data_IF_723461823212
#
_entry.id   IF_723461823212
#
_cell.length_a   1.000
_cell.length_b   1.000
_cell.length_c   1.000
_cell.angle_alpha   90.00
_cell.angle_beta   90.00
_cell.angle_gamma   90.00
#
_symmetry.space_group_name_H-M   'P 1'
#
loop_
_entity.id
_entity.type
_entity.pdbx_description
1 polymer ?
#
# COMPACT_ATOMS: atom_id res chain seq x y z
N UNK A 1 -5.67 -6.70 19.13
CA UNK A 1 -4.83 -5.37 19.57
C UNK A 1 -5.10 -5.15 20.97
N UNK A 2 -3.68 -4.53 21.66
CA UNK A 2 -3.79 -4.36 22.51
C UNK A 2 -3.16 -2.70 23.51
N UNK A 3 -3.95 -2.27 23.97
CA UNK A 3 -3.29 -0.68 24.33
C UNK A 3 -2.00 -0.83 25.79
N UNK A 4 -0.90 -0.76 25.35
CA UNK A 4 0.31 -1.10 26.04
C UNK A 4 1.22 0.35 26.25
N UNK A 5 1.50 0.22 27.54
CA UNK A 5 2.37 1.28 28.21
C UNK A 5 3.63 1.65 27.10
N UNK A 6 4.20 3.06 27.68
CA UNK A 6 5.97 2.88 26.57
C UNK A 6 6.60 2.14 27.40
N UNK A 7 6.50 1.64 28.44
CA UNK A 7 7.54 0.73 28.92
C UNK A 7 7.35 -0.77 28.42
N UNK A 8 6.31 -1.24 28.52
CA UNK A 8 5.87 -2.53 27.88
C UNK A 8 6.09 -2.42 26.28
N UNK A 9 5.59 -1.50 25.62
CA UNK A 9 6.34 -1.24 24.00
C UNK A 9 7.59 -1.54 23.91
N UNK A 10 8.57 -0.38 24.87
CA UNK A 10 9.96 -0.90 24.70
C UNK A 10 10.34 -2.18 25.50
N UNK A 11 9.59 -3.44 26.04
CA UNK A 11 10.41 -4.09 26.13
C UNK A 11 9.58 -5.44 24.86
N UNK A 12 8.71 -5.12 23.85
CA UNK A 12 8.53 -5.44 22.79
C UNK A 12 9.34 -5.21 21.77
N UNK A 13 9.69 -4.09 21.60
CA UNK A 13 10.59 -3.00 20.84
C UNK A 13 11.66 -2.61 21.30
N UNK A 14 12.98 -2.84 21.85
CA UNK A 14 14.07 -2.44 22.82
C UNK A 14 14.45 -1.21 21.64
N UNK A 15 14.64 -1.51 20.62
CA UNK A 15 14.82 -0.07 19.54
C UNK A 15 14.17 1.08 20.05
N UNK A 16 13.12 1.21 20.56
CA UNK A 16 11.83 2.53 20.91
C UNK A 16 12.15 3.07 22.05
N UNK A 17 13.98 3.64 21.94
CA UNK A 17 14.06 4.58 23.41
C UNK A 17 13.87 5.74 23.52
N UNK A 18 12.82 6.66 22.52
CA UNK A 18 12.62 8.31 22.61
C UNK A 18 10.99 8.46 23.35
N UNK A 19 10.80 9.35 23.05
CA UNK A 19 9.33 9.29 24.21
C UNK A 19 8.03 9.38 23.03
N UNK A 20 7.32 8.22 23.96
CA UNK A 20 5.70 8.21 23.27
C UNK A 20 5.07 8.29 25.06
N UNK A 21 3.92 8.01 24.73
CA UNK A 21 3.12 7.69 26.10
C UNK A 21 2.65 6.22 25.84
N UNK A 22 2.12 5.32 25.03
CA UNK A 22 1.19 4.73 24.93
C UNK A 22 1.42 4.13 23.49
N UNK A 23 1.21 2.62 23.40
CA UNK A 23 0.88 1.91 21.68
C UNK A 23 -0.41 1.24 21.98
N UNK A 24 -0.69 1.05 20.74
CA UNK A 24 -1.79 -0.01 20.30
C UNK A 24 -0.94 -1.01 19.72
N UNK A 25 -0.88 -1.81 20.09
CA UNK A 25 -0.24 -3.62 19.95
C UNK A 25 -1.03 -4.38 19.36
N UNK A 26 -0.80 -4.89 18.25
CA UNK A 26 -1.20 -6.50 17.54
C UNK A 26 -0.30 -7.52 17.31
N UNK A 27 -0.39 -8.49 18.18
CA UNK A 27 0.52 -9.78 17.69
C UNK A 27 0.24 -10.31 16.48
N UNK A 28 -0.85 -10.05 15.60
CA UNK A 28 -0.98 -10.70 14.68
C UNK A 28 -0.40 -9.87 13.26
N UNK A 29 -0.31 -8.90 13.90
CA UNK A 29 0.47 -7.86 12.27
C UNK A 29 1.65 -8.13 11.87
N UNK A 30 1.61 -8.09 10.86
CA UNK A 30 3.03 -8.59 10.12
C UNK A 30 3.62 -7.97 8.79
N UNK A 31 4.84 -7.92 8.22
CA UNK A 31 4.98 -7.33 7.60
C UNK A 31 5.84 -8.44 6.52
N UNK A 32 5.71 -7.72 5.16
CA UNK A 32 6.37 -8.65 4.00
C UNK A 32 7.63 -7.87 3.69
N UNK A 33 8.79 -8.70 2.54
CA UNK A 33 9.53 -8.05 1.95
C UNK A 33 8.74 -7.15 0.57
N UNK A 34 8.06 -6.65 0.28
CA UNK A 34 7.41 -6.05 -1.19
C UNK A 34 8.42 -6.47 -2.24
N UNK A 35 9.50 -6.23 -1.96
CA UNK A 35 10.38 -5.87 -3.61
C UNK A 35 10.37 -7.38 -3.98
N UNK A 36 10.39 -8.56 -2.86
CA UNK A 36 10.62 -9.94 -3.78
C UNK A 36 9.06 -11.31 -3.21
N UNK A 37 8.23 -10.46 -2.53
CA UNK A 37 7.05 -10.87 -2.13
C UNK A 37 6.41 -11.73 -3.25
N UNK A 38 5.89 -10.92 -4.10
CA UNK A 38 5.35 -11.31 -5.57
C UNK A 38 6.05 -11.85 -6.00
N UNK A 39 7.57 -11.70 -6.35
CA UNK A 39 8.74 -12.83 -7.39
C UNK A 39 8.57 -14.57 -6.62
N UNK A 40 8.32 -14.77 -4.94
CA UNK A 40 8.48 -15.34 -4.75
C UNK A 40 7.00 -16.13 -4.62
N UNK A 41 5.75 -15.59 -4.93
CA UNK A 41 4.39 -15.86 -4.85
C UNK A 41 4.26 -16.64 -6.04
N UNK A 42 4.90 -15.69 -7.10
CA UNK A 42 4.93 -16.33 -8.74
C UNK A 42 5.67 -17.91 -8.65
N UNK A 43 6.63 -18.08 -8.26
CA UNK A 43 7.86 -19.24 -8.31
C UNK A 43 7.06 -20.19 -7.31
N UNK A 44 6.59 -20.26 -5.96
CA UNK A 44 5.49 -20.84 -5.04
C UNK A 44 4.53 -21.33 -6.40
N UNK A 45 3.84 -20.68 -7.30
CA UNK A 45 2.74 -20.95 -8.28
C UNK A 45 2.76 -22.08 -9.17
N UNK A 46 4.44 -21.13 -9.82
CA UNK A 46 4.69 -22.01 -10.59
C UNK A 46 5.20 -23.26 -10.66
N UNK A 47 5.61 -23.72 -9.32
CA UNK A 47 6.35 -25.29 -8.39
C UNK A 47 5.21 -25.75 -8.41
N UNK A 48 4.02 -25.53 -8.23
CA UNK A 48 2.46 -26.30 -6.97
C UNK A 48 1.58 -26.12 -8.07
N UNK A 49 1.45 -25.73 -9.26
CA UNK A 49 0.24 -25.93 -9.54
C UNK A 49 0.36 -27.02 -10.91
N UNK A 50 1.24 -27.51 -10.94
CA UNK A 50 1.67 -28.64 -12.06
C UNK A 50 0.97 -28.36 -13.45
N UNK A 51 1.86 -27.18 -13.72
CA UNK A 51 1.46 -26.45 -14.99
C UNK A 51 0.06 -25.84 -15.10
N UNK A 52 -0.40 -25.96 -14.45
CA UNK A 52 -1.78 -25.11 -14.90
C UNK A 52 -1.98 -23.41 -14.69
N UNK A 53 -0.27 -22.98 -14.00
CA UNK A 53 -0.28 -21.32 -14.12
C UNK A 53 0.76 -20.76 -15.03
N UNK A 54 0.70 -20.08 -16.02
CA UNK A 54 1.51 -19.47 -16.71
C UNK A 54 1.75 -18.23 -16.65
N UNK A 55 2.44 -17.92 -16.47
CA UNK A 55 3.09 -16.10 -16.30
C UNK A 55 4.29 -15.58 -17.84
N UNK A 56 3.25 -14.95 -18.38
CA UNK A 56 3.49 -14.26 -19.68
C UNK A 56 4.75 -13.03 -19.49
N UNK A 57 5.79 -12.32 -19.29
CA UNK A 57 5.98 -11.42 -19.11
C UNK A 57 6.01 -10.95 -20.27
N UNK A 58 6.24 -9.15 -20.03
CA UNK A 58 6.61 -8.86 -21.35
C UNK A 58 5.31 -8.75 -22.08
N UNK A 59 3.53 -9.09 -21.81
CA UNK A 59 3.00 -8.98 -22.21
C UNK A 59 1.91 -8.06 -22.00
N UNK A 60 1.85 -7.14 -22.21
CA UNK A 60 0.61 -5.88 -22.71
C UNK A 60 -1.25 -6.03 -23.08
N UNK A 61 -2.22 -6.27 -22.35
CA UNK A 61 -3.61 -6.33 -22.99
C UNK A 61 -3.94 -4.97 -23.82
N UNK A 62 -4.18 -5.42 -24.74
CA UNK A 62 -4.47 -4.07 -25.50
C UNK A 62 -6.06 -4.40 -26.15
N UNK A 63 -6.42 -4.98 -25.84
CA UNK A 63 -8.10 -5.23 -26.60
C UNK A 63 -8.95 -6.22 -26.13
N UNK A 64 -9.85 -6.19 -25.75
CA UNK A 64 -11.20 -7.11 -25.41
C UNK A 64 -11.70 -7.77 -26.69
N UNK A 65 -11.79 -9.08 -27.17
CA UNK A 65 -11.77 -9.52 -28.48
C UNK A 65 -13.11 -10.16 -28.67
N UNK A 66 -13.67 -10.46 -27.19
CA UNK A 66 -14.84 -11.18 -27.37
C UNK A 66 -14.77 -12.06 -25.96
N UNK A 67 -16.28 -12.79 -25.56
CA UNK A 67 -16.73 -13.51 -24.34
C UNK A 67 -15.20 -13.57 -23.65
N UNK A 68 -15.03 -13.81 -22.76
CA UNK A 68 -13.89 -14.04 -21.71
C UNK A 68 -12.30 -14.10 -22.83
N UNK A 69 -12.05 -13.16 -24.25
CA UNK A 69 -10.73 -13.22 -24.54
C UNK A 69 -10.36 -11.58 -24.61
N UNK A 70 -9.26 -11.51 -24.74
CA UNK A 70 -7.84 -10.79 -24.66
C UNK A 70 -7.45 -10.88 -25.75
N UNK A 71 -6.58 -9.28 -26.35
CA UNK A 71 -5.32 -9.45 -27.54
C UNK A 71 -4.39 -8.73 -26.55
N UNK A 72 -2.83 -9.40 -26.64
CA UNK A 72 -1.96 -8.78 -26.60
C UNK A 72 -0.94 -7.86 -27.40
N UNK A 73 -0.23 -7.20 -27.25
CA UNK A 73 0.91 -6.25 -27.90
C UNK A 73 1.59 -6.98 -28.66
N UNK A 74 1.86 -8.41 -28.77
CA UNK A 74 2.55 -9.35 -29.70
C UNK A 74 1.21 -9.64 -30.76
N UNK A 75 -0.24 -9.57 -30.82
CA UNK A 75 -1.21 -10.04 -31.32
C UNK A 75 -1.89 -11.23 -30.93
N UNK A 76 -1.39 -11.50 -29.84
CA UNK A 76 -2.26 -13.06 -29.08
C UNK A 76 -3.25 -13.10 -28.50
N UNK A 77 -4.10 -14.28 -28.81
CA UNK A 77 -5.29 -14.27 -28.44
C UNK A 77 -5.64 -15.00 -26.90
N UNK A 78 -5.48 -14.92 -25.55
CA UNK A 78 -6.01 -15.70 -24.89
C UNK A 78 -7.30 -15.61 -24.44
N UNK A 79 -7.42 -16.81 -23.67
CA UNK A 79 -9.09 -16.79 -23.83
C UNK A 79 -9.17 -18.27 -22.28
N UNK A 80 -10.67 -17.50 -21.46
CA UNK A 80 -10.22 -18.00 -20.24
C UNK A 80 -12.14 -17.83 -20.02
N UNK A 81 -12.28 -18.94 -18.92
CA UNK A 81 -13.85 -18.56 -18.61
C UNK A 81 -14.27 -17.30 -18.12
N UNK A 82 -13.25 -16.52 -17.53
CA UNK A 82 -12.91 -15.24 -17.10
C UNK A 82 -11.73 -14.51 -17.57
N UNK A 83 -11.82 -13.59 -17.77
CA UNK A 83 -10.68 -12.57 -17.22
C UNK A 83 -10.73 -11.52 -16.32
N UNK A 84 -9.92 -11.46 -15.63
CA UNK A 84 -9.70 -10.45 -14.60
C UNK A 84 -8.31 -9.54 -15.05
N UNK A 85 -8.89 -7.75 -14.93
CA UNK A 85 -7.69 -6.53 -15.11
C UNK A 85 -7.54 -6.31 -14.17
N UNK A 86 -6.45 -6.73 -13.36
CA UNK A 86 -5.75 -6.46 -12.13
C UNK A 86 -4.46 -5.24 -12.30
N UNK A 87 -5.04 -4.09 -12.73
CA UNK A 87 -3.81 -2.94 -13.14
C UNK A 87 -3.36 -2.21 -12.47
N UNK A 88 -3.50 -2.55 -11.08
CA UNK A 88 -2.99 -1.52 -9.78
C UNK A 88 -3.24 -0.13 -10.54
N UNK A 89 -2.40 0.78 -10.29
CA UNK A 89 -2.52 2.26 -10.33
C UNK A 89 -2.10 2.53 -11.83
N UNK A 90 -2.53 2.01 -13.21
CA UNK A 90 -2.69 1.67 -14.51
C UNK A 90 -4.17 2.14 -15.02
N UNK A 91 -4.93 3.11 -15.29
CA UNK A 91 -6.03 3.58 -14.84
C UNK A 91 -6.06 4.20 -16.57
N UNK A 92 -5.30 4.37 -17.39
CA UNK A 92 -4.88 4.81 -18.58
C UNK A 92 -5.36 3.89 -19.67
N UNK A 93 -5.30 3.53 -21.57
CA UNK A 93 -5.45 2.96 -22.19
C UNK A 93 -6.81 2.51 -22.00
N UNK A 94 -6.53 0.81 -22.04
CA UNK A 94 -7.45 -0.22 -21.92
C UNK A 94 -8.97 0.07 -21.33
N UNK A 95 -8.37 0.22 -19.69
CA UNK A 95 -8.75 0.36 -18.96
C UNK A 95 -10.08 1.86 -18.91
N UNK A 96 -9.39 2.91 -19.32
CA UNK A 96 -10.08 3.90 -19.91
C UNK A 96 -11.33 4.32 -21.00
N UNK A 97 -10.74 2.75 -21.59
CA UNK A 97 -11.49 2.66 -22.72
C UNK A 97 -12.71 2.31 -22.52
N UNK A 98 -12.99 1.21 -21.31
CA UNK A 98 -13.61 0.24 -21.00
C UNK A 98 -14.47 1.44 -19.63
N UNK A 99 -13.84 2.06 -19.38
CA UNK A 99 -14.25 2.96 -18.01
C UNK A 99 -13.95 4.06 -17.99
N UNK A 100 -14.88 4.87 -18.58
CA UNK A 100 -14.25 6.57 -18.79
C UNK A 100 -14.27 7.15 -17.92
N UNK A 101 -15.58 6.54 -16.76
CA UNK A 101 -15.97 7.42 -15.45
C UNK A 101 -15.76 6.76 -13.93
N UNK A 102 -14.65 5.61 -14.46
CA UNK A 102 -13.86 4.76 -13.37
C UNK A 102 -13.92 5.67 -11.78
N UNK A 103 -14.27 5.09 -10.55
CA UNK A 103 -14.58 6.02 -9.16
C UNK A 103 -13.54 5.94 -8.88
N UNK A 104 -11.84 5.63 -9.14
CA UNK A 104 -10.94 5.17 -8.95
C UNK A 104 -9.71 6.34 -9.18
N UNK A 105 -8.99 6.69 -8.41
CA UNK A 105 -8.22 8.15 -8.28
C UNK A 105 -6.41 7.41 -8.13
N UNK A 106 -5.57 8.11 -8.89
CA UNK A 106 -4.26 7.62 -7.99
C UNK A 106 -3.65 8.49 -7.06
N UNK A 107 -3.23 7.76 -6.11
CA UNK A 107 -2.70 8.56 -5.07
C UNK A 107 -1.14 8.23 -5.12
N UNK A 108 -0.49 9.40 -5.22
CA UNK A 108 1.07 9.13 -5.19
C UNK A 108 1.87 9.56 -3.56
N UNK A 109 3.10 9.14 -3.11
CA UNK A 109 3.92 8.75 -2.21
C UNK A 109 4.77 9.11 -2.18
N UNK A 110 5.28 9.64 -1.17
CA UNK A 110 6.89 10.27 -0.82
C UNK A 110 7.08 9.02 0.23
N UNK A 111 8.45 8.70 -0.57
CA UNK A 111 9.17 7.56 0.14
C UNK A 111 10.30 7.16 0.50
N UNK A 112 11.21 7.05 1.87
CA UNK A 112 12.44 6.82 1.80
C UNK A 112 13.07 5.53 2.67
N UNK A 113 14.47 4.92 2.26
CA UNK A 113 14.95 4.47 2.91
C UNK A 113 16.28 4.21 3.89
N UNK A 114 16.79 4.13 5.06
CA UNK A 114 17.91 3.94 5.02
C UNK A 114 18.92 3.30 4.75
N UNK A 115 20.22 3.82 5.44
CA UNK A 115 21.35 2.50 5.60
C UNK A 115 20.70 1.48 6.90
N UNK A 116 21.42 0.45 7.05
CA UNK A 116 20.82 0.00 8.01
C UNK A 116 20.80 -0.04 9.55
N UNK A 117 19.93 0.08 10.36
CA UNK A 117 19.75 0.62 11.44
C UNK A 117 20.74 -0.02 12.85
N UNK A 118 21.35 -1.02 12.74
CA UNK A 118 22.55 -2.04 13.38
C UNK A 118 22.18 -2.68 14.55
N UNK A 119 20.35 -2.67 14.90
CA UNK A 119 19.83 -3.38 15.37
C UNK A 119 18.82 -3.94 14.60
N UNK A 120 18.05 -4.53 15.42
CA UNK A 120 16.61 -4.68 15.05
C UNK A 120 15.59 -4.06 15.90
N UNK A 121 14.80 -3.78 14.16
CA UNK A 121 13.44 -3.19 14.96
C UNK A 121 12.21 -4.61 15.17
N UNK A 122 12.07 -4.71 15.83
CA UNK A 122 11.34 -6.01 16.52
C UNK A 122 9.88 -5.89 15.54
N UNK A 123 8.89 -4.60 15.66
CA UNK A 123 7.87 -4.79 15.21
C UNK A 123 7.37 -3.81 14.08
N UNK A 124 6.82 -3.55 12.90
CA UNK A 124 6.59 -2.35 12.54
C UNK A 124 5.94 -1.48 13.15
N UNK A 125 6.14 -0.18 13.11
CA UNK A 125 5.67 1.20 13.79
C UNK A 125 5.04 2.21 12.81
N UNK A 126 3.77 2.53 13.57
CA UNK A 126 3.06 3.93 13.39
C UNK A 126 3.03 4.93 13.92
N UNK A 127 2.97 6.14 13.42
CA UNK A 127 2.69 6.92 14.55
C UNK A 127 0.84 7.21 14.49
N UNK A 128 0.13 8.43 15.62
CA UNK A 128 -1.60 8.21 16.09
C UNK A 128 -1.80 9.13 14.70
N UNK A 129 -0.85 9.72 14.00
CA UNK A 129 -1.61 10.45 12.43
C UNK A 129 -2.13 8.86 11.36
N UNK A 130 -1.83 7.67 11.89
CA UNK A 130 -2.73 6.68 10.88
C UNK A 130 -4.07 6.56 11.52
N UNK A 131 -4.10 6.63 12.71
CA UNK A 131 -5.83 7.02 12.62
C UNK A 131 -6.57 7.79 11.85
N UNK A 132 -5.93 9.32 12.19
CA UNK A 132 -6.32 10.22 11.29
C UNK A 132 -6.38 9.88 9.71
N UNK A 133 -5.90 8.82 9.08
CA UNK A 133 -5.53 8.50 7.92
C UNK A 133 -6.79 7.68 7.44
N UNK A 134 -7.01 6.19 8.34
CA UNK A 134 -7.64 5.09 8.14
C UNK A 134 -8.93 5.14 8.48
N UNK A 135 -9.69 5.52 7.31
CA UNK A 135 -11.20 5.29 7.40
C UNK A 135 -12.09 4.18 8.80
N UNK A 136 -11.19 3.53 9.01
CA UNK A 136 -11.82 2.52 9.87
C UNK A 136 -11.82 3.40 11.41
N UNK A 137 -10.85 4.26 11.65
CA UNK A 137 -10.84 4.76 13.13
C UNK A 137 -11.83 5.94 12.97
N UNK A 138 -13.17 6.39 12.17
CA UNK A 138 -13.58 7.18 12.01
C UNK A 138 -14.61 7.24 13.55
N UNK A 139 -14.60 7.85 13.77
CA UNK A 139 -15.44 7.96 15.27
C UNK A 139 -15.62 9.54 15.93
N UNK A 140 -16.62 9.64 16.91
CA UNK A 140 -16.51 10.89 17.48
C UNK A 140 -15.37 11.43 18.43
N UNK A 141 -14.47 10.24 18.59
CA UNK A 141 -13.49 10.41 20.16
C UNK A 141 -12.20 10.65 18.63
N UNK A 142 -12.45 10.50 17.99
CA UNK A 142 -11.10 10.98 16.89
C UNK A 142 -11.88 12.62 16.33
N UNK A 143 -12.76 12.84 16.09
CA UNK A 143 -13.20 14.30 15.71
C UNK A 143 -12.66 15.06 17.18
N UNK A 144 -13.39 14.76 18.61
CA UNK A 144 -12.60 15.11 19.96
C UNK A 144 -11.04 15.60 19.71
N UNK A 145 -10.26 14.39 19.62
CA UNK A 145 -8.59 13.99 19.16
C UNK A 145 -8.08 15.39 18.31
N UNK A 146 -8.78 15.52 17.12
CA UNK A 146 -8.48 16.48 16.04
C UNK A 146 -8.64 17.95 16.59
N UNK A 147 -9.82 17.87 17.42
CA UNK A 147 -10.03 19.37 18.02
C UNK A 147 -9.34 20.23 18.96
N UNK A 148 -8.70 18.83 19.77
CA UNK A 148 -7.89 19.01 20.83
C UNK A 148 -6.42 19.01 20.67
N UNK A 149 -6.37 18.47 19.44
CA UNK A 149 -4.46 18.30 18.96
C UNK A 149 -4.60 17.94 17.88
N UNK A 150 -4.38 19.65 17.19
CA UNK A 150 -4.33 19.54 16.09
C UNK A 150 -2.72 18.64 15.07
N UNK A 151 -3.04 18.32 14.06
CA UNK A 151 -1.63 17.46 13.44
C UNK A 151 -0.77 18.86 13.07
N UNK A 152 0.60 18.14 13.13
CA UNK A 152 1.69 18.90 12.62
C UNK A 152 1.45 19.38 10.94
N UNK A 153 1.51 21.08 11.04
CA UNK A 153 1.38 21.47 9.71
C UNK A 153 1.77 20.79 8.63
N UNK A 154 3.27 20.46 8.63
CA UNK A 154 3.61 19.65 7.54
C UNK A 154 2.87 18.21 7.02
N UNK A 155 2.76 17.90 8.44
CA UNK A 155 2.23 16.22 7.91
C UNK A 155 0.39 16.75 7.25
N UNK A 156 -0.03 17.75 7.96
CA UNK A 156 -1.87 17.83 7.51
C UNK A 156 -1.49 18.71 6.10
N UNK A 157 -0.84 19.05 5.89
CA UNK A 157 -0.26 19.77 4.16
C UNK A 157 -0.17 18.71 3.64
N UNK A 158 0.49 17.58 3.89
CA UNK A 158 0.65 16.65 2.81
C UNK A 158 0.20 15.47 3.58
N UNK A 159 -1.01 15.46 4.17
CA UNK A 159 -1.20 14.62 4.60
C UNK A 159 -1.17 12.71 4.76
N UNK A 160 0.21 13.34 5.68
CA UNK A 160 0.91 11.97 6.12
C UNK A 160 0.38 11.40 7.55
N UNK A 161 1.10 10.34 7.26
CA UNK A 161 1.26 9.47 8.34
C UNK A 161 2.93 8.96 8.40
N UNK A 162 3.32 8.52 9.51
CA UNK A 162 4.49 7.77 10.10
C UNK A 162 4.09 6.70 9.84
N UNK A 163 4.90 5.40 8.31
CA UNK A 163 4.66 3.54 9.15
C UNK A 163 6.10 3.40 8.82
N UNK A 164 6.74 2.99 9.95
CA UNK A 164 8.15 2.42 9.54
C UNK A 164 8.30 0.97 9.25
N UNK A 165 9.24 0.62 8.75
CA UNK A 165 9.20 -0.88 8.63
C UNK A 165 10.62 -1.03 8.33
N UNK A 166 11.24 -2.12 9.11
CA UNK A 166 12.81 -2.59 8.99
C UNK A 166 12.75 -4.08 7.95
N UNK A 167 13.62 -3.69 6.64
CA UNK A 167 13.67 -4.15 5.34
C UNK A 167 14.89 -5.71 6.54
N UNK A 168 14.75 -6.84 5.16
CA UNK A 168 15.94 -7.46 5.60
C UNK A 168 17.46 -7.34 5.46
N UNK A 169 17.88 -6.55 4.74
CA UNK A 169 18.74 -5.62 4.54
C UNK A 169 19.28 -4.61 5.98
N UNK A 170 18.30 -4.71 6.98
CA UNK A 170 18.78 -3.68 8.06
C UNK A 170 18.08 -2.64 8.13
N UNK A 171 18.01 -1.78 6.72
CA UNK A 171 17.45 -0.54 6.33
C UNK A 171 16.30 -0.64 6.66
N UNK A 172 15.96 1.13 7.23
CA UNK A 172 14.40 1.63 7.49
C UNK A 172 13.86 1.72 6.31
N UNK A 173 12.77 1.22 5.88
CA UNK A 173 11.92 1.75 5.31
C UNK A 173 10.67 2.79 5.74
N UNK A 174 10.60 4.19 5.27
CA UNK A 174 9.86 4.77 6.27
C UNK A 174 8.97 6.20 4.73
N UNK A 175 7.93 5.91 5.13
CA UNK A 175 6.99 6.63 4.60
C UNK A 175 5.69 7.31 5.32
N UNK A 176 4.54 7.94 5.03
CA UNK A 176 4.22 8.43 3.69
C UNK A 176 3.46 9.70 3.69
N UNK A 177 3.71 10.49 2.22
CA UNK A 177 2.42 11.17 2.03
C UNK A 177 1.59 10.64 0.84
N UNK A 178 0.51 12.03 0.89
CA UNK A 178 -0.59 11.60 -0.11
C UNK A 178 -1.33 12.45 -1.16
N UNK A 179 -0.83 12.76 -2.12
CA UNK A 179 -1.07 13.61 -3.28
C UNK A 179 -1.75 12.98 -4.22
N UNK A 180 -2.98 13.71 -4.39
CA UNK A 180 -4.33 13.19 -5.03
C UNK A 180 -4.87 13.92 -6.58
N UNK A 181 -4.02 14.98 -6.60
CA UNK A 181 -4.08 16.55 -7.59
C UNK A 181 -3.12 15.85 -8.90
N UNK A 182 -3.84 16.33 -9.63
CA UNK A 182 -2.95 15.50 -11.29
C UNK A 182 -2.78 16.83 -12.08
N UNK A 183 -1.72 16.96 -12.88
CA UNK A 183 -0.53 15.97 -12.50
C UNK A 183 0.34 15.87 -11.87
N UNK A 184 0.80 14.67 -11.29
CA UNK A 184 1.27 14.67 -10.48
C UNK A 184 2.93 15.24 -10.81
N UNK A 185 3.54 16.22 -9.61
CA UNK A 185 5.07 16.55 -9.65
C UNK A 185 6.25 16.01 -10.19
N UNK A 186 7.09 16.15 -10.89
CA UNK A 186 8.24 15.35 -11.19
C UNK A 186 9.15 14.87 -10.04
N UNK A 187 9.49 16.09 -9.81
CA UNK A 187 10.21 16.06 -8.13
C UNK A 187 9.17 15.42 -6.80
N UNK A 188 10.48 15.53 -5.59
CA UNK A 188 9.96 15.05 -4.66
C UNK A 188 9.75 15.87 -3.62
N UNK A 189 9.64 16.92 -2.63
CA UNK A 189 9.36 17.79 -1.61
C UNK A 189 10.49 17.52 -0.56
N UNK A 190 11.06 18.18 -0.36
CA UNK A 190 12.15 17.84 1.57
C UNK A 190 11.20 17.45 2.58
N UNK A 191 10.65 18.74 2.48
CA UNK A 191 9.99 19.07 3.76
C UNK A 191 9.15 18.01 4.56
N UNK A 192 8.75 16.77 3.93
CA UNK A 192 8.03 15.86 3.94
C UNK A 192 9.27 14.86 4.68
N UNK A 193 10.02 14.46 3.86
CA UNK A 193 10.87 13.38 4.32
C UNK A 193 11.73 14.25 6.09
N UNK A 194 11.93 15.81 5.87
CA UNK A 194 12.39 16.12 7.19
C UNK A 194 11.74 15.92 8.53
N UNK A 195 10.27 16.35 8.29
CA UNK A 195 9.27 16.18 9.11
C UNK A 195 9.29 14.14 9.31
N UNK A 196 9.13 13.33 8.77
CA UNK A 196 9.30 11.91 8.82
C UNK A 196 10.77 11.55 9.91
N UNK A 197 11.45 12.32 9.36
CA UNK A 197 12.85 11.66 10.30
C UNK A 197 12.66 12.34 11.06
N UNK A 198 12.05 13.53 11.73
CA UNK A 198 12.30 14.01 13.12
C UNK A 198 11.53 13.33 14.25
N UNK A 199 10.19 12.66 13.27
CA UNK A 199 9.23 11.75 14.38
C UNK A 199 9.54 10.43 14.45
N UNK A 200 10.48 9.90 13.41
CA UNK A 200 11.41 8.29 13.22
C UNK A 200 12.06 8.81 14.67
N UNK A 201 12.95 9.62 14.59
CA UNK A 201 14.00 9.91 15.62
C UNK A 201 13.49 10.30 16.84
N UNK A 202 12.80 10.49 16.94
CA UNK A 202 12.11 10.94 18.78
C UNK A 202 11.34 9.62 19.13
N UNK A 203 10.73 8.36 17.75
CA UNK A 203 10.52 7.33 18.32
C UNK A 203 12.03 6.47 18.86
N UNK A 204 12.70 6.71 18.14
CA UNK A 204 14.10 5.81 18.45
C UNK A 204 14.65 6.16 19.61
N UNK A 205 14.73 7.54 19.73
CA UNK A 205 15.91 8.49 20.60
C UNK A 205 17.11 8.89 20.43
N UNK A 206 17.30 8.43 18.70
CA UNK A 206 18.66 8.53 18.34
C UNK A 206 18.59 9.17 16.77
N UNK A 207 19.88 9.69 16.32
CA UNK A 207 19.42 10.20 14.75
C UNK A 207 19.45 8.55 13.73
N UNK A 208 18.54 9.37 12.79
CA UNK A 208 18.51 8.23 11.58
C UNK A 208 20.18 7.92 10.73
N UNK A 209 20.05 6.42 10.97
CA UNK A 209 21.35 5.92 9.66
C UNK A 209 21.28 6.91 8.35
N UNK A 210 22.10 7.29 7.88
CA UNK A 210 22.24 7.88 6.25
C UNK A 210 21.05 7.48 5.45
N UNK A 211 20.27 8.63 4.88
CA UNK A 211 19.07 8.20 4.08
C UNK A 211 19.88 7.29 2.61
N UNK A 212 19.77 6.34 1.85
CA UNK A 212 20.67 5.80 1.10
C UNK A 212 19.09 5.93 -0.80
N UNK A 213 18.08 6.12 -0.39
CA UNK A 213 17.19 6.05 -0.89
C UNK A 213 15.46 6.97 -1.29
N UNK A 214 15.33 7.68 -1.65
CA UNK A 214 13.88 8.37 -1.63
C UNK A 214 13.47 8.41 -3.22
N UNK A 215 12.29 7.90 -2.67
CA UNK A 215 11.27 7.41 -4.72
C UNK A 215 9.77 8.04 -3.94
N UNK A 216 9.14 8.17 -5.14
CA UNK A 216 7.41 8.29 -5.27
C UNK A 216 7.05 6.75 -5.67
N UNK A 217 6.46 6.37 -4.56
CA UNK A 217 5.15 5.19 -5.30
C UNK A 217 3.22 6.00 -5.56
N UNK A 218 2.95 5.04 -6.38
CA UNK A 218 2.02 5.50 -6.99
C UNK A 218 1.33 4.25 -6.89
N UNK A 219 -0.38 4.27 -6.54
CA UNK A 219 -1.10 3.04 -6.26
C UNK A 219 -2.61 3.72 -7.00
N UNK A 220 -3.54 2.80 -6.71
CA UNK A 220 -4.78 3.04 -6.94
C UNK A 220 -5.48 2.86 -5.82
N UNK A 221 -6.81 4.18 -5.38
CA UNK A 221 -7.47 4.15 -4.90
C UNK A 221 -9.17 4.78 -5.23
N UNK A 222 -9.94 3.88 -4.76
CA UNK A 222 -11.73 4.27 -4.73
C UNK A 222 -11.43 5.54 -4.04
N UNK A 223 -12.33 6.45 -5.05
CA UNK A 223 -13.30 7.87 -4.51
C UNK A 223 -13.97 7.68 -3.04
N UNK A 224 -14.69 7.08 -3.33
CA UNK A 224 -15.33 6.19 -2.08
C UNK A 224 -14.21 5.16 -0.75
N UNK A 225 -13.89 6.15 -0.37
CA UNK A 225 -12.76 5.16 0.77
C UNK A 225 -12.90 4.33 2.19
N UNK A 226 -14.62 4.28 1.59
CA UNK A 226 -15.33 2.88 2.76
C UNK A 226 -15.31 2.08 2.09
N UNK A 227 -14.85 1.88 0.70
CA UNK A 227 -14.68 0.59 -0.44
C UNK A 227 -13.41 0.32 -0.46
N UNK A 228 -12.94 -0.88 0.02
CA UNK A 228 -11.72 -1.44 0.11
C UNK A 228 -11.08 -1.96 -1.60
N UNK A 229 -12.09 -1.77 -2.43
CA UNK A 229 -12.11 -2.28 -3.82
C UNK A 229 -13.02 -2.20 -5.03
N UNK A 230 -12.69 -1.41 -5.67
CA UNK A 230 -13.38 -1.71 -7.14
C UNK A 230 -13.64 -2.56 -8.09
N UNK A 231 -14.70 -3.42 -8.05
CA UNK A 231 -14.87 -4.50 -8.67
C UNK A 231 -16.31 -4.25 -10.10
N UNK A 232 -15.91 -4.82 -10.77
CA UNK A 232 -16.89 -4.33 -11.88
C UNK A 232 -17.05 -5.51 -12.94
N UNK A 233 -17.72 -5.78 -13.47
CA UNK A 233 -17.35 -6.59 -15.20
C UNK A 233 -17.71 -5.46 -16.06
N UNK A 234 -16.71 -5.48 -17.03
CA UNK A 234 -16.76 -4.37 -18.01
C UNK A 234 -17.26 -4.81 -19.03
N UNK A 235 -16.80 -6.07 -19.62
CA UNK A 235 -17.37 -6.70 -20.94
C UNK A 235 -17.90 -8.43 -20.76
N UNK A 236 -18.27 -8.67 -21.70
CA UNK A 236 -19.08 -10.74 -21.26
C UNK A 236 -18.08 -11.13 -20.66
N UNK A 237 -18.00 -11.52 -19.83
CA UNK A 237 -16.48 -12.79 -19.25
C UNK A 237 -15.58 -11.52 -19.18
N UNK A 238 -15.59 -10.67 -18.63
CA UNK A 238 -14.38 -9.60 -18.37
C UNK A 238 -14.62 -8.83 -17.17
N UNK A 239 -13.87 -8.96 -16.41
CA UNK A 239 -13.67 -8.09 -14.69
C UNK A 239 -12.86 -7.01 -14.60
N UNK A 240 -12.71 -5.86 -14.27
CA UNK A 240 -11.45 -4.70 -13.56
C UNK A 240 -12.23 -4.64 -11.92
N UNK A 241 -10.67 -5.27 -11.94
CA UNK A 241 -10.74 -5.17 -10.55
C UNK A 241 -9.13 -4.57 -9.79
N UNK A 242 -9.83 -3.42 -9.33
CA UNK A 242 -8.50 -2.28 -8.85
C UNK A 242 -8.98 -1.33 -7.99
N UNK A 243 -7.65 -0.32 -7.23
CA UNK A 243 -9.15 0.86 -6.08
C UNK A 243 -8.13 0.38 -5.03
N UNK A 244 -7.61 -0.77 -4.43
CA UNK A 244 -7.59 -0.97 -2.93
C UNK A 244 -6.68 0.21 -1.91
N UNK A 245 -6.40 1.03 -2.27
CA UNK A 245 -5.63 1.87 -1.83
C UNK A 245 -4.71 1.58 -1.02
N UNK A 246 -3.92 2.08 -0.35
CA UNK A 246 -2.82 1.63 0.57
C UNK A 246 -2.95 0.46 1.42
N UNK A 247 -3.93 -0.07 1.71
CA UNK A 247 -4.68 -1.89 2.28
C UNK A 247 -4.12 -2.74 0.95
N UNK A 248 -3.54 -2.10 -0.18
CA UNK A 248 -3.75 -3.59 -1.45
C UNK A 248 -2.86 -4.81 -0.68
N UNK A 249 -1.72 -4.49 0.31
CA UNK A 249 -0.99 -5.92 0.22
C UNK A 249 -2.23 -6.60 1.25
N UNK A 250 -2.44 -5.79 2.10
CA UNK A 250 -3.10 -6.87 3.81
C UNK A 250 -4.37 -7.19 3.33
N UNK A 251 -4.90 -6.84 2.19
CA UNK A 251 -6.54 -7.06 1.69
C UNK A 251 -6.50 -7.93 0.43
N UNK A 252 -5.12 -8.25 -0.15
CA UNK A 252 -5.17 -8.80 -1.66
C UNK A 252 -5.66 -10.76 -1.30
N UNK A 253 -5.29 -11.23 0.17
CA UNK A 253 -5.85 -12.33 -0.52
C UNK A 253 -7.23 -12.40 -0.17
N UNK A 254 -7.79 -11.53 0.74
CA UNK A 254 -9.58 -11.65 0.69
C UNK A 254 -10.37 -10.99 -0.85
N UNK A 255 -9.67 -10.22 -1.25
CA UNK A 255 -9.97 -9.08 -2.60
C UNK A 255 -9.82 -10.60 -3.73
N UNK A 256 -9.27 -11.24 -3.57
CA UNK A 256 -8.55 -12.36 -4.61
C UNK A 256 -10.12 -13.72 -3.92
N UNK A 257 -10.21 -14.19 -3.17
CA UNK A 257 -11.07 -14.82 -2.54
C UNK A 257 -12.19 -14.51 -3.24
N UNK A 258 -12.56 -13.30 -2.56
CA UNK A 258 -13.93 -12.92 -2.83
C UNK A 258 -14.32 -12.36 -4.37
N UNK A 259 -13.04 -12.04 -5.42
CA UNK A 259 -13.14 -12.31 -6.62
C UNK A 259 -13.39 -13.55 -7.16
N UNK A 260 -12.67 -14.38 -6.80
CA UNK A 260 -13.27 -15.92 -7.63
C UNK A 260 -14.57 -16.49 -6.73
N UNK A 261 -15.19 -15.75 -5.68
CA UNK A 261 -16.32 -16.21 -5.21
C UNK A 261 -17.69 -15.78 -6.54
N UNK A 262 -17.34 -14.37 -6.33
CA UNK A 262 -18.12 -13.38 -7.39
C UNK A 262 -18.02 -14.19 -9.12
N UNK A 263 -17.01 -14.92 -9.27
CA UNK A 263 -16.77 -15.22 -10.70
C UNK A 263 -17.68 -16.26 -10.73
N UNK A 264 -17.77 -17.27 -9.72
CA UNK A 264 -18.38 -18.79 -9.24
C UNK A 264 -17.20 -20.04 -9.65
N UNK A 265 -16.06 -19.01 -9.00
CA UNK A 265 -14.86 -20.63 -8.71
C UNK A 265 -15.06 -20.75 -7.14
#
# INVERSE_FOLDING_TARGET
YELVTADQARKINPALRGAFEAALWCERDAAVEPRTAQLHLREALRAKADGRYTFLPGREVREVVGPGAVRDDHGDVHRGDAVVLATGAWLSGLVRELVPDLPVRRVRLQMMQTAPLGEELTTSVADADSFRYYPAYRSAALDDLNAAQAQAPTAAAHRMQLLMVQRRDGGLTIGDTHEYEHPFAFDTLEDPYEHLTGVVESFLGRPLPKIRHRWAGVYAQCTDTTRVVHRQQVADGVWLVTGPGGRGMTCSPAIAETTANELGW
#
